data_IF_782022449898
#
_entry.id   IF_782022449898
#
_cell.length_a   1.000
_cell.length_b   1.000
_cell.length_c   1.000
_cell.angle_alpha   90.00
_cell.angle_beta   90.00
_cell.angle_gamma   90.00
#
_symmetry.space_group_name_H-M   'P 1'
#
loop_
_entity.id
_entity.type
_entity.pdbx_description
1 polymer ?
#
# COMPACT_ATOMS: atom_id res chain seq x y z
N UNK A 1 -13.00 52.20 -44.65
CA UNK A 1 -12.46 52.24 -42.96
C UNK A 1 -12.81 51.70 -42.24
N UNK A 2 -12.78 50.41 -41.88
CA UNK A 2 -13.18 49.73 -40.68
C UNK A 2 -12.05 49.78 -39.61
N UNK A 3 -13.15 50.23 -38.49
CA UNK A 3 -13.00 50.81 -37.08
C UNK A 3 -12.62 50.03 -36.39
N UNK A 4 -11.59 50.38 -35.83
CA UNK A 4 -10.30 49.55 -35.09
C UNK A 4 -10.88 48.90 -33.72
N UNK A 5 -11.71 49.34 -33.55
CA UNK A 5 -12.56 47.89 -32.54
C UNK A 5 -13.35 46.50 -32.77
N UNK A 6 -12.99 46.36 -34.31
CA UNK A 6 -13.42 45.14 -34.45
C UNK A 6 -12.64 44.13 -34.46
N UNK A 7 -11.14 44.69 -34.48
CA UNK A 7 -10.04 43.99 -34.86
C UNK A 7 -9.97 43.72 -33.50
N UNK A 8 -10.18 44.27 -32.30
CA UNK A 8 -10.09 43.78 -30.82
C UNK A 8 -11.06 42.95 -29.93
N UNK A 9 -12.36 42.57 -30.79
CA UNK A 9 -13.20 41.28 -30.22
C UNK A 9 -12.88 40.10 -31.00
N UNK A 10 -12.12 40.09 -32.35
CA UNK A 10 -11.84 38.73 -32.69
C UNK A 10 -10.59 38.69 -32.20
N UNK A 11 -9.61 39.16 -31.83
CA UNK A 11 -8.66 38.76 -31.18
C UNK A 11 -8.72 38.12 -30.12
N UNK A 12 -9.56 38.99 -28.93
CA UNK A 12 -9.75 38.13 -27.93
C UNK A 12 -10.87 37.24 -27.76
N UNK A 13 -11.76 36.78 -28.74
CA UNK A 13 -12.13 35.88 -28.71
C UNK A 13 -11.36 34.46 -29.40
N UNK A 14 -10.10 34.60 -29.81
CA UNK A 14 -9.57 33.53 -30.54
C UNK A 14 -8.19 32.85 -29.24
N UNK A 15 -7.70 34.20 -28.80
CA UNK A 15 -7.10 34.09 -27.16
C UNK A 15 -7.55 33.44 -25.99
N UNK A 16 -8.77 33.57 -26.18
CA UNK A 16 -9.65 32.52 -24.72
C UNK A 16 -9.91 31.41 -25.39
N UNK A 17 -9.94 30.68 -26.41
CA UNK A 17 -10.20 29.21 -26.98
C UNK A 17 -8.68 28.62 -26.55
N UNK A 18 -7.90 29.62 -27.56
CA UNK A 18 -6.11 28.57 -27.91
C UNK A 18 -5.55 28.44 -25.86
N UNK A 19 -5.93 29.69 -25.27
CA UNK A 19 -5.79 29.30 -23.60
C UNK A 19 -7.01 28.20 -22.73
N UNK A 20 -7.74 28.48 -23.23
CA UNK A 20 -8.53 27.09 -22.48
C UNK A 20 -8.21 25.83 -23.56
N UNK A 21 -7.60 25.59 -24.23
CA UNK A 21 -7.07 24.33 -25.09
C UNK A 21 -5.28 24.10 -24.36
N UNK A 22 -5.00 25.02 -23.85
CA UNK A 22 -3.71 25.06 -23.12
C UNK A 22 -3.79 25.08 -21.71
N UNK A 23 -4.79 24.77 -21.20
CA UNK A 23 -4.80 24.27 -19.75
C UNK A 23 -5.22 22.92 -19.44
N UNK A 24 -5.82 22.21 -20.31
CA UNK A 24 -6.50 20.66 -20.57
C UNK A 24 -5.49 19.62 -20.92
N UNK A 25 -4.47 19.97 -21.08
CA UNK A 25 -2.72 19.06 -21.15
C UNK A 25 -2.00 18.50 -20.07
N UNK A 26 -2.56 18.50 -19.04
CA UNK A 26 -2.33 18.18 -18.12
C UNK A 26 -3.36 16.96 -17.94
N UNK A 27 -2.64 15.71 -17.43
CA UNK A 27 -3.72 14.43 -17.96
C UNK A 27 -3.72 14.27 -19.19
N UNK A 28 -3.32 13.75 -20.04
CA UNK A 28 -3.28 12.76 -21.78
C UNK A 28 -3.91 11.72 -20.78
N UNK A 29 -4.89 11.02 -20.06
CA UNK A 29 -5.21 9.75 -20.47
C UNK A 29 -5.86 9.39 -21.48
N UNK A 30 -4.97 8.02 -21.83
CA UNK A 30 -4.79 7.49 -22.85
C UNK A 30 -6.21 7.23 -23.46
N UNK A 31 -6.57 6.82 -24.70
CA UNK A 31 -7.92 6.40 -24.93
C UNK A 31 -7.63 5.10 -24.77
N UNK A 32 -9.23 4.51 -24.64
CA UNK A 32 -9.27 3.07 -24.68
C UNK A 32 -8.67 2.43 -25.42
N UNK A 33 -9.00 0.86 -25.72
CA UNK A 33 -8.01 -0.03 -26.90
C UNK A 33 -9.61 0.24 -27.63
N UNK A 34 -8.99 -0.06 -29.18
CA UNK A 34 -10.01 -0.12 -29.80
C UNK A 34 -10.92 -1.24 -30.19
N UNK A 35 -11.88 -0.74 -30.14
CA UNK A 35 -13.25 -2.12 -29.90
C UNK A 35 -13.71 -2.36 -28.86
N UNK A 36 -12.99 -1.96 -27.12
CA UNK A 36 -13.30 -2.63 -25.94
C UNK A 36 -14.36 -1.96 -25.69
N UNK A 37 -15.01 -0.77 -26.08
CA UNK A 37 -16.78 0.29 -25.47
C UNK A 37 -17.29 -0.97 -26.28
N UNK A 38 -17.23 -1.18 -27.96
CA UNK A 38 -18.31 -2.03 -28.41
C UNK A 38 -17.89 -3.57 -27.93
N UNK A 39 -17.09 -3.86 -27.40
CA UNK A 39 -17.21 -5.46 -26.95
C UNK A 39 -17.49 -5.48 -25.44
N UNK A 40 -17.51 -4.52 -24.47
CA UNK A 40 -18.19 -4.50 -22.93
C UNK A 40 -19.46 -4.42 -23.33
N UNK A 41 -20.05 -3.41 -24.40
CA UNK A 41 -21.85 -3.32 -24.63
C UNK A 41 -22.58 -4.61 -25.17
N UNK A 42 -20.98 -5.25 -26.22
CA UNK A 42 -22.11 -6.97 -26.42
C UNK A 42 -21.76 -7.78 -25.31
N UNK A 43 -20.48 -8.02 -24.24
CA UNK A 43 -20.83 -8.13 -23.03
C UNK A 43 -21.85 -8.22 -22.22
N UNK A 44 -21.92 -6.91 -22.57
CA UNK A 44 -23.02 -6.45 -21.06
C UNK A 44 -24.74 -7.14 -21.62
N UNK A 45 -24.71 -7.16 -22.62
CA UNK A 45 -26.12 -7.34 -23.62
C UNK A 45 -26.28 -9.25 -23.33
N UNK A 46 -24.88 -9.98 -23.07
CA UNK A 46 -24.89 -11.16 -23.11
C UNK A 46 -25.36 -11.74 -21.83
N UNK A 47 -25.17 -10.48 -20.78
CA UNK A 47 -25.31 -11.24 -19.87
C UNK A 47 -26.62 -11.10 -18.78
N UNK A 48 -27.28 -9.30 -19.72
CA UNK A 48 -28.50 -9.05 -19.47
C UNK A 48 -29.85 -9.92 -19.72
N UNK A 49 -29.26 -10.96 -21.07
CA UNK A 49 -30.14 -11.83 -21.28
C UNK A 49 -30.09 -13.09 -20.62
N UNK A 50 -29.39 -12.89 -19.85
CA UNK A 50 -29.26 -14.30 -18.91
C UNK A 50 -30.20 -14.42 -17.79
N UNK A 51 -31.66 -15.56 -18.12
CA UNK A 51 -32.37 -16.04 -17.17
C UNK A 51 -31.89 -16.01 -16.03
N UNK A 52 -32.44 -15.27 -14.83
CA UNK A 52 -31.58 -14.80 -13.52
C UNK A 52 -31.21 -13.46 -13.50
N UNK A 53 -30.75 -12.98 -14.19
CA UNK A 53 -30.25 -11.36 -14.22
C UNK A 53 -30.97 -10.34 -14.03
N UNK A 54 -31.03 -9.18 -13.57
CA UNK A 54 -32.24 -8.22 -12.96
C UNK A 54 -31.28 -6.82 -13.43
N UNK A 55 -29.67 -6.72 -13.50
CA UNK A 55 -29.10 -5.33 -13.86
C UNK A 55 -28.14 -5.62 -14.29
N UNK A 56 -27.40 -5.05 -15.23
CA UNK A 56 -25.94 -5.16 -15.66
C UNK A 56 -25.61 -3.72 -15.58
N UNK A 57 -24.29 -2.95 -14.85
CA UNK A 57 -23.96 -2.00 -15.06
C UNK A 57 -22.26 -2.39 -15.35
N UNK A 58 -21.93 -1.36 -16.44
CA UNK A 58 -20.67 -1.11 -16.78
C UNK A 58 -19.72 -0.22 -16.94
N UNK A 59 -18.46 -0.92 -16.39
CA UNK A 59 -17.30 0.94 -16.76
C UNK A 59 -16.58 -0.03 -16.97
N UNK A 60 -15.55 1.16 -17.48
CA UNK A 60 -14.22 1.23 -18.34
C UNK A 60 -13.39 2.32 -17.81
N UNK A 61 -12.15 1.45 -17.08
CA UNK A 61 -11.35 2.61 -16.45
C UNK A 61 -9.66 2.50 -16.47
N UNK A 62 -9.13 3.61 -17.05
CA UNK A 62 -7.66 2.94 -16.79
C UNK A 62 -6.84 3.03 -15.49
N UNK A 63 -6.04 1.37 -15.03
CA UNK A 63 -5.72 0.91 -14.03
C UNK A 63 -4.89 2.36 -13.24
N UNK A 64 -4.36 2.60 -14.01
CA UNK A 64 -3.00 3.63 -13.45
C UNK A 64 -2.49 4.64 -14.05
N UNK A 65 -3.51 5.81 -14.15
CA UNK A 65 -3.44 6.89 -15.38
C UNK A 65 -1.56 7.20 -15.78
N UNK A 66 -1.40 7.29 -14.54
CA UNK A 66 0.38 7.65 -14.23
C UNK A 66 1.19 7.11 -14.82
N UNK A 67 1.55 5.92 -13.86
CA UNK A 67 2.40 4.79 -13.98
C UNK A 67 2.50 3.29 -15.06
N UNK A 68 1.07 3.02 -15.55
CA UNK A 68 0.49 2.26 -16.50
C UNK A 68 -0.50 2.55 -16.73
N UNK A 69 -0.44 3.50 -17.94
CA UNK A 69 -1.42 4.20 -18.66
C UNK A 69 -1.59 3.66 -20.32
N UNK A 70 -1.34 2.52 -20.42
CA UNK A 70 -1.56 1.28 -21.30
C UNK A 70 -2.66 0.12 -21.01
N UNK A 71 -2.94 0.53 -19.68
CA UNK A 71 -3.73 -0.64 -18.57
C UNK A 71 -4.84 -0.18 -18.46
N UNK A 72 -5.96 -1.26 -19.26
CA UNK A 72 -7.81 -0.71 -18.79
C UNK A 72 -8.19 -1.67 -18.03
N UNK A 73 -8.87 -1.66 -17.19
CA UNK A 73 -10.01 -2.41 -16.45
C UNK A 73 -11.44 -1.99 -17.17
N UNK A 74 -12.02 -3.12 -17.57
CA UNK A 74 -13.57 -3.39 -17.68
C UNK A 74 -13.82 -4.22 -16.36
N UNK A 75 -14.94 -3.42 -15.77
CA UNK A 75 -15.91 -3.68 -14.43
C UNK A 75 -17.47 -4.29 -15.06
N UNK A 76 -17.90 -5.52 -14.94
CA UNK A 76 -19.07 -5.50 -14.78
C UNK A 76 -19.88 -5.99 -13.39
N UNK A 77 -20.94 -5.12 -13.54
CA UNK A 77 -21.65 -5.45 -11.77
C UNK A 77 -22.71 -5.76 -12.43
N UNK A 78 -23.14 -7.03 -12.01
CA UNK A 78 -24.30 -7.90 -12.19
C UNK A 78 -25.25 -7.92 -10.94
N UNK A 79 -26.79 -7.63 -10.95
CA UNK A 79 -27.65 -8.15 -10.25
C UNK A 79 -28.09 -9.17 -9.97
N UNK A 80 -28.52 -9.90 -9.76
CA UNK A 80 -29.45 -11.15 -9.81
C UNK A 80 -30.78 -11.03 -9.17
N UNK A 81 -32.03 -11.52 -10.15
CA UNK A 81 -33.20 -10.91 -9.66
C UNK A 81 -33.77 -12.11 -8.32
N UNK A 82 -33.11 -12.47 -8.22
CA UNK A 82 -33.19 -14.00 -6.68
C UNK A 82 -32.12 -14.77 -5.99
N UNK A 83 -32.65 -15.37 -4.85
CA UNK A 83 -31.23 -16.05 -4.19
C UNK A 83 -30.44 -17.02 -4.69
N UNK A 84 -31.00 -17.64 -5.89
CA UNK A 84 -30.36 -18.69 -6.69
C UNK A 84 -29.03 -18.29 -7.05
N UNK A 85 -27.78 -19.24 -6.38
CA UNK A 85 -26.50 -18.38 -6.63
C UNK A 85 -26.27 -19.55 -7.93
N UNK A 86 -27.20 -20.48 -8.98
CA UNK A 86 -26.88 -21.34 -9.92
C UNK A 86 -26.89 -20.06 -11.30
N UNK A 87 -27.37 -18.65 -11.10
CA UNK A 87 -27.26 -18.02 -12.02
C UNK A 87 -25.83 -17.58 -12.35
N UNK A 88 -25.12 -17.70 -11.31
CA UNK A 88 -23.17 -17.44 -11.52
C UNK A 88 -22.72 -18.11 -12.56
N UNK A 89 -22.99 -19.50 -12.76
CA UNK A 89 -22.42 -20.71 -13.63
C UNK A 89 -23.48 -20.12 -14.84
N UNK A 90 -24.49 -19.59 -14.96
CA UNK A 90 -25.27 -19.00 -16.55
C UNK A 90 -24.63 -17.91 -16.90
N UNK A 91 -24.00 -16.67 -15.82
CA UNK A 91 -23.79 -15.44 -16.69
C UNK A 91 -21.99 -16.36 -16.71
N UNK A 92 -20.93 -17.05 -15.84
CA UNK A 92 -19.73 -17.95 -16.83
C UNK A 92 -19.81 -18.14 -18.02
N UNK A 93 -20.97 -19.17 -18.49
CA UNK A 93 -21.34 -19.30 -20.11
C UNK A 93 -21.44 -18.76 -20.83
N UNK A 94 -21.98 -17.11 -20.53
CA UNK A 94 -21.62 -16.00 -21.70
C UNK A 94 -20.58 -15.19 -21.66
N UNK A 95 -19.71 -14.84 -20.30
CA UNK A 95 -19.07 -14.03 -20.24
C UNK A 95 -17.42 -14.66 -21.52
N UNK A 96 -17.36 -15.59 -22.15
CA UNK A 96 -16.28 -16.06 -23.07
C UNK A 96 -15.10 -15.68 -22.73
N UNK A 97 -14.30 -14.85 -23.47
CA UNK A 97 -13.07 -14.25 -23.48
C UNK A 97 -12.82 -12.77 -22.86
N UNK A 98 -13.95 -12.46 -22.51
CA UNK A 98 -13.84 -11.27 -21.47
C UNK A 98 -14.10 -9.74 -22.85
N UNK A 99 -13.65 -8.88 -22.57
CA UNK A 99 -13.22 -7.41 -23.19
C UNK A 99 -12.41 -7.53 -23.93
N UNK A 100 -12.15 -6.70 -24.90
CA UNK A 100 -10.92 -6.62 -25.92
C UNK A 100 -9.93 -5.84 -25.56
N UNK A 101 -8.77 -6.07 -25.07
CA UNK A 101 -7.35 -5.27 -25.01
C UNK A 101 -7.80 -4.95 -23.40
N UNK A 102 -8.60 -5.28 -22.73
CA UNK A 102 -8.58 -4.92 -21.23
C UNK A 102 -8.71 -6.10 -20.23
N UNK A 103 -8.33 -5.82 -19.02
CA UNK A 103 -8.61 -7.07 -17.80
C UNK A 103 -10.09 -6.65 -17.40
N UNK A 104 -10.89 -7.78 -17.32
CA UNK A 104 -12.18 -8.15 -17.17
C UNK A 104 -12.44 -8.73 -15.80
N UNK A 105 -12.93 -7.52 -15.07
CA UNK A 105 -13.71 -7.67 -13.51
C UNK A 105 -15.17 -7.71 -13.36
N UNK A 106 -15.74 -9.03 -12.70
CA UNK A 106 -17.03 -9.16 -12.86
C UNK A 106 -17.36 -9.49 -11.66
N UNK A 107 -18.58 -8.77 -10.69
CA UNK A 107 -18.81 -9.33 -9.46
C UNK A 107 -20.35 -9.27 -10.04
N UNK A 108 -20.78 -10.37 -9.21
CA UNK A 108 -22.69 -11.36 -9.14
C UNK A 108 -22.91 -10.57 -7.98
N UNK A 109 -24.23 -9.33 -7.91
CA UNK A 109 -24.79 -10.03 -6.49
C UNK A 109 -26.21 -10.66 -6.66
N UNK A 110 -26.03 -11.53 -5.84
CA UNK A 110 -26.80 -12.33 -5.44
C UNK A 110 -27.42 -12.00 -4.43
N UNK A 111 -28.89 -11.63 -4.18
CA UNK A 111 -29.57 -11.18 -3.00
C UNK A 111 -29.79 -12.55 -2.10
N UNK A 112 -30.09 -11.86 -1.01
CA UNK A 112 -30.41 -13.27 0.43
C UNK A 112 -31.39 -13.79 0.10
N UNK A 113 -32.22 -14.63 0.79
CA UNK A 113 -33.29 -15.55 0.55
C UNK A 113 -33.56 -15.82 2.30
N UNK A 114 -34.51 -16.79 1.98
CA UNK A 114 -34.94 -17.73 3.70
C UNK A 114 -34.05 -18.12 3.89
N UNK A 115 -32.98 -18.14 5.07
CA UNK A 115 -32.12 -18.46 6.20
C UNK A 115 -30.90 -18.53 4.82
N UNK A 116 -30.30 -17.55 3.87
CA UNK A 116 -29.68 -17.29 3.11
C UNK A 116 -29.13 -16.10 3.22
N UNK A 117 -27.69 -15.73 3.49
CA UNK A 117 -26.77 -13.83 3.57
C UNK A 117 -27.06 -13.88 1.99
N UNK A 118 -27.15 -12.47 1.55
CA UNK A 118 -27.09 -12.07 0.14
C UNK A 118 -25.54 -12.56 0.09
N UNK A 119 -24.75 -12.49 -1.30
CA UNK A 119 -23.26 -12.64 -1.35
C UNK A 119 -23.16 -11.76 -2.99
N UNK A 120 -21.89 -11.39 -2.85
CA UNK A 120 -20.99 -10.61 -4.57
C UNK A 120 -19.83 -12.13 -4.78
N UNK A 121 -19.99 -12.20 -5.43
CA UNK A 121 -19.02 -13.14 -6.27
C UNK A 121 -18.51 -13.09 -7.46
N UNK A 122 -16.99 -13.30 -7.68
CA UNK A 122 -16.53 -13.52 -8.65
C UNK A 122 -17.63 -14.97 -9.77
N UNK A 123 -18.32 -14.66 -10.78
CA UNK A 123 -18.79 -15.67 -11.33
C UNK A 123 -18.26 -16.64 -12.04
N UNK A 124 -16.88 -15.98 -12.67
CA UNK A 124 -15.82 -17.02 -13.28
C UNK A 124 -15.02 -17.85 -12.74
N UNK A 125 -15.68 -17.75 -11.55
CA UNK A 125 -14.34 -18.33 -10.53
C UNK A 125 -15.47 -20.10 -9.36
N UNK A 126 -14.65 -20.87 -9.90
CA UNK A 126 -15.80 -22.20 -9.30
C UNK A 126 -15.29 -21.89 -8.07
N UNK A 127 -14.25 -21.78 -7.71
CA UNK A 127 -13.59 -21.76 -6.17
C UNK A 127 -14.28 -20.55 -5.10
N UNK A 128 -14.45 -19.65 -6.10
CA UNK A 128 -15.21 -18.28 -4.90
C UNK A 128 -16.47 -18.47 -5.17
N UNK A 129 -17.45 -19.16 -6.09
CA UNK A 129 -18.95 -19.37 -6.44
C UNK A 129 -18.91 -20.77 -5.25
N UNK A 130 -18.16 -21.08 -5.10
CA UNK A 130 -18.12 -22.62 -3.91
C UNK A 130 -18.24 -22.34 -2.57
N UNK A 131 -17.06 -21.07 -2.38
CA UNK A 131 -17.11 -20.37 -1.11
C UNK A 131 -17.94 -19.40 -0.85
N UNK A 132 -18.53 -19.22 -1.44
CA UNK A 132 -20.42 -18.51 -0.96
C UNK A 132 -21.10 -18.97 -0.73
N UNK A 133 -20.87 -20.38 -2.11
CA UNK A 133 -22.16 -21.16 -1.49
C UNK A 133 -22.45 -22.17 -0.34
N UNK A 134 -20.99 -22.34 0.12
CA UNK A 134 -20.86 -23.02 1.65
C UNK A 134 -20.94 -21.71 2.79
N UNK A 135 -20.63 -20.62 2.50
CA UNK A 135 -20.37 -19.76 3.22
C UNK A 135 -21.77 -18.95 3.65
N UNK A 136 -22.85 -18.48 2.10
CA UNK A 136 -24.46 -17.90 2.66
C UNK A 136 -25.18 -18.37 3.55
N UNK A 137 -24.78 -19.92 4.01
CA UNK A 137 -25.38 -20.38 4.69
C UNK A 137 -25.51 -20.62 6.44
N UNK A 138 -24.77 -19.34 6.51
CA UNK A 138 -24.24 -19.12 7.69
C UNK A 138 -24.59 -18.12 8.64
N UNK A 139 -26.03 -18.40 9.56
CA UNK A 139 -26.74 -17.40 10.71
C UNK A 139 -25.70 -16.50 10.91
N UNK A 140 -24.46 -17.01 10.91
CA UNK A 140 -23.32 -16.15 11.87
C UNK A 140 -23.07 -14.67 11.37
N UNK A 141 -23.37 -14.33 9.28
CA UNK A 141 -22.97 -13.80 8.58
C UNK A 141 -23.99 -12.97 7.86
N UNK A 142 -23.89 -11.87 7.70
CA UNK A 142 -24.99 -11.00 7.37
C UNK A 142 -24.98 -10.58 5.87
N UNK A 143 -23.59 -11.08 5.05
CA UNK A 143 -23.39 -10.80 3.65
C UNK A 143 -22.20 -11.55 3.87
N UNK A 144 -21.43 -11.95 2.29
CA UNK A 144 -20.60 -12.19 2.04
C UNK A 144 -20.02 -12.20 0.53
N UNK A 145 -18.50 -11.46 0.67
CA UNK A 145 -17.98 -11.38 -0.55
C UNK A 145 -16.88 -12.46 -0.72
N UNK A 146 -17.09 -12.70 -2.21
CA UNK A 146 -15.81 -13.87 -2.59
C UNK A 146 -15.54 -13.55 -3.84
N UNK A 147 -15.09 -11.90 -4.48
CA UNK A 147 -14.28 -11.58 -5.58
C UNK A 147 -12.59 -11.26 -5.51
N UNK A 148 -12.42 -11.12 -6.54
CA UNK A 148 -11.08 -11.27 -7.14
C UNK A 148 -10.56 -10.47 -6.18
N UNK A 149 -11.27 -9.14 -5.86
CA UNK A 149 -10.31 -8.40 -4.63
C UNK A 149 -10.74 -8.68 -3.06
N UNK A 150 -11.94 -9.18 -3.18
CA UNK A 150 -12.04 -9.06 -1.68
C UNK A 150 -12.39 -10.74 -1.08
N UNK A 151 -12.04 -11.29 -0.03
CA UNK A 151 -12.49 -12.43 0.70
C UNK A 151 -12.62 -12.26 1.86
N UNK A 152 -14.22 -11.62 1.84
CA UNK A 152 -14.97 -11.25 3.61
C UNK A 152 -16.00 -11.43 3.63
N UNK A 153 -16.38 -11.16 4.71
CA UNK A 153 -17.75 -11.42 5.41
C UNK A 153 -18.50 -10.06 6.04
N UNK A 154 -19.08 -9.95 6.67
CA UNK A 154 -20.05 -9.13 7.19
C UNK A 154 -20.95 -10.05 8.47
N UNK A 155 -20.33 -9.77 10.28
CA UNK A 155 -20.89 -10.43 10.92
C UNK A 155 -22.19 -10.36 10.98
N UNK A 156 -22.88 -11.26 11.40
CA UNK A 156 -24.66 -10.98 11.57
C UNK A 156 -24.78 -10.17 12.61
N UNK A 157 -25.65 -9.23 13.31
CA UNK A 157 -26.39 -8.56 14.33
C UNK A 157 -26.46 -9.42 15.48
N UNK A 158 -25.51 -8.90 16.48
CA UNK A 158 -25.64 -9.97 17.83
C UNK A 158 -24.99 -11.03 17.95
N UNK A 159 -24.24 -11.80 16.69
CA UNK A 159 -22.96 -12.31 16.29
C UNK A 159 -21.40 -12.00 17.26
N UNK A 160 -20.55 -12.45 17.36
CA UNK A 160 -19.30 -12.02 17.63
C UNK A 160 -18.43 -12.95 16.72
N UNK A 161 -16.37 -12.17 16.65
CA UNK A 161 -15.96 -12.61 15.75
C UNK A 161 -15.77 -14.28 15.80
N UNK A 162 -15.73 -14.42 17.42
CA UNK A 162 -15.58 -15.97 17.60
C UNK A 162 -16.35 -16.83 16.49
N UNK A 163 -17.66 -16.44 17.32
CA UNK A 163 -18.82 -16.89 16.28
C UNK A 163 -19.25 -17.72 15.03
N UNK A 164 -18.20 -16.05 14.25
CA UNK A 164 -18.38 -15.75 12.87
C UNK A 164 -17.01 -16.73 11.91
N UNK A 165 -16.03 -16.20 12.99
CA UNK A 165 -14.37 -17.33 12.89
C UNK A 165 -15.14 -19.13 12.22
N UNK A 166 -15.88 -19.50 13.80
CA UNK A 166 -15.75 -20.92 13.93
C UNK A 166 -16.31 -21.28 13.01
N UNK A 167 -17.72 -20.54 12.01
CA UNK A 167 -18.30 -20.84 10.66
C UNK A 167 -17.31 -20.82 9.43
N UNK A 168 -16.31 -19.88 9.36
CA UNK A 168 -15.85 -19.54 8.26
C UNK A 168 -14.38 -20.18 8.31
N UNK A 169 -13.37 -20.26 8.93
CA UNK A 169 -12.38 -21.17 9.32
C UNK A 169 -12.16 -22.10 8.47
N UNK A 170 -13.17 -23.22 9.03
CA UNK A 170 -13.30 -24.65 7.83
C UNK A 170 -13.41 -24.52 6.86
N UNK A 171 -13.98 -23.63 6.02
CA UNK A 171 -14.17 -23.75 4.28
C UNK A 171 -12.64 -22.85 4.02
N UNK A 172 -12.00 -22.76 4.53
CA UNK A 172 -10.06 -21.58 4.23
C UNK A 172 -9.34 -22.98 4.34
N UNK A 173 -8.74 -22.65 3.36
CA UNK A 173 -7.68 -23.39 2.42
C UNK A 173 -5.94 -22.66 3.11
N UNK A 174 -5.13 -23.81 3.43
CA UNK A 174 -4.20 -23.47 3.64
C UNK A 174 -2.46 -22.65 3.15
N UNK A 175 -3.61 -22.37 1.54
CA UNK A 175 -2.76 -21.38 0.48
C UNK A 175 -3.58 -20.59 -0.24
N UNK A 176 -4.75 -20.60 0.53
CA UNK A 176 -5.51 -19.46 0.02
C UNK A 176 -5.32 -17.90 0.42
N UNK A 177 -6.31 -16.90 0.05
CA UNK A 177 -6.05 -15.43 0.46
C UNK A 177 -6.45 -15.50 2.17
N UNK A 178 -6.18 -14.26 2.83
CA UNK A 178 -6.66 -14.36 3.84
C UNK A 178 -8.20 -13.62 4.01
N UNK A 179 -8.89 -14.62 4.92
CA UNK A 179 -10.61 -14.08 4.69
C UNK A 179 -10.94 -12.45 6.14
N UNK A 180 -11.30 -11.78 5.91
CA UNK A 180 -11.55 -10.25 6.82
C UNK A 180 -12.69 -11.22 7.28
N UNK A 181 -13.28 -10.91 8.31
CA UNK A 181 -14.76 -10.71 8.71
C UNK A 181 -14.70 -9.14 9.29
N UNK A 182 -15.71 -8.50 9.24
CA UNK A 182 -16.03 -7.32 9.48
C UNK A 182 -17.94 -6.80 10.49
N UNK A 183 -17.89 -5.96 11.58
CA UNK A 183 -18.83 -6.06 12.16
C UNK A 183 -19.90 -4.77 11.49
N UNK A 184 -19.40 -4.13 10.55
CA UNK A 184 -20.00 -2.91 9.80
C UNK A 184 -19.12 -2.99 8.62
N UNK A 185 -20.39 -3.12 7.32
CA UNK A 185 -19.99 -2.24 6.20
C UNK A 185 -19.84 -0.95 6.27
N UNK A 186 -18.40 -0.30 6.56
CA UNK A 186 -18.00 0.77 6.59
C UNK A 186 -18.95 2.00 5.41
N UNK A 187 -20.10 2.52 5.83
CA UNK A 187 -20.75 3.29 5.28
C UNK A 187 -19.98 4.91 5.83
N UNK A 188 -19.02 5.06 6.11
CA UNK A 188 -18.50 6.26 6.72
C UNK A 188 -17.38 6.24 6.80
N UNK A 189 -16.40 7.67 6.03
CA UNK A 189 -15.11 7.31 5.82
C UNK A 189 -14.60 8.00 7.26
N UNK A 190 -15.01 8.05 8.19
CA UNK A 190 -14.51 8.47 9.44
C UNK A 190 -14.31 6.95 10.55
N UNK A 191 -15.12 6.06 10.30
CA UNK A 191 -14.46 4.84 11.63
C UNK A 191 -13.80 3.69 10.52
N UNK A 192 -12.99 3.49 11.58
CA UNK A 192 -12.03 2.23 11.24
C UNK A 192 -12.66 1.00 11.41
N UNK A 193 -13.68 0.54 10.72
CA UNK A 193 -14.66 -0.75 10.46
C UNK A 193 -13.63 -1.71 11.63
N UNK A 194 -14.38 -2.16 12.59
CA UNK A 194 -13.80 -3.78 13.45
C UNK A 194 -13.62 -4.59 12.37
N UNK A 195 -12.56 -5.29 12.21
CA UNK A 195 -12.18 -6.32 11.20
C UNK A 195 -11.33 -7.19 12.00
N UNK A 196 -11.42 -8.22 11.59
CA UNK A 196 -10.72 -9.74 11.91
C UNK A 196 -10.18 -10.52 11.18
N UNK A 197 -8.93 -10.28 10.14
CA UNK A 197 -8.40 -11.35 8.90
C UNK A 197 -7.90 -12.78 9.72
N UNK A 198 -8.49 -13.61 9.09
CA UNK A 198 -8.82 -14.99 9.51
C UNK A 198 -7.58 -16.06 8.21
N UNK A 199 -7.27 -16.85 8.87
CA UNK A 199 -6.51 -17.88 8.22
C UNK A 199 -7.14 -19.09 8.74
N UNK A 200 -6.88 -20.50 8.12
CA UNK A 200 -7.32 -21.84 8.50
C UNK A 200 -7.32 -22.05 9.56
N UNK A 201 -6.15 -21.43 10.57
CA UNK A 201 -6.12 -21.50 12.03
C UNK A 201 -5.85 -20.57 12.55
N UNK A 202 -5.76 -19.26 12.19
CA UNK A 202 -5.50 -18.43 12.67
C UNK A 202 -6.49 -17.18 12.82
N UNK A 203 -6.90 -16.27 13.89
CA UNK A 203 -6.62 -16.18 15.14
C UNK A 203 -7.09 -17.42 15.52
N UNK A 204 -6.84 -17.89 17.16
CA UNK A 204 -6.99 -19.19 17.65
C UNK A 204 -8.23 -18.69 18.59
N UNK A 205 -9.24 -19.59 19.21
CA UNK A 205 -10.12 -19.75 19.73
C UNK A 205 -9.98 -18.72 21.25
N UNK A 206 -9.24 -18.98 21.72
CA UNK A 206 -8.19 -18.06 22.44
C UNK A 206 -8.13 -16.43 22.29
N UNK A 207 -8.05 -16.02 21.17
CA UNK A 207 -7.42 -14.46 20.45
C UNK A 207 -8.34 -14.42 20.50
N UNK A 208 -9.72 -14.97 19.44
CA UNK A 208 -11.07 -14.38 18.93
C UNK A 208 -12.01 -14.25 20.31
N UNK A 209 -11.85 -14.94 21.55
CA UNK A 209 -13.04 -14.34 22.68
C UNK A 209 -11.90 -13.34 22.94
N UNK A 210 -10.72 -13.08 23.20
CA UNK A 210 -10.04 -11.90 23.71
C UNK A 210 -10.57 -10.28 22.61
N UNK A 211 -10.21 -10.65 21.34
CA UNK A 211 -10.86 -9.30 20.70
C UNK A 211 -12.24 -9.40 20.58
N UNK A 212 -12.85 -10.31 21.02
CA UNK A 212 -14.42 -10.14 21.82
C UNK A 212 -14.71 -9.44 22.89
N UNK A 213 -13.83 -9.91 23.76
CA UNK A 213 -14.08 -9.09 25.26
C UNK A 213 -13.29 -7.66 24.66
N UNK A 214 -12.42 -7.37 23.78
CA UNK A 214 -12.19 -5.43 23.70
C UNK A 214 -13.14 -5.19 23.15
N UNK A 215 -13.78 -5.28 22.12
CA UNK A 215 -14.74 -4.83 21.31
C UNK A 215 -16.10 -4.40 22.33
N UNK A 216 -16.17 -5.45 23.55
CA UNK A 216 -17.01 -4.93 24.44
C UNK A 216 -16.91 -4.24 25.18
N UNK A 217 -16.06 -3.96 25.59
CA UNK A 217 -15.11 -2.45 26.64
C UNK A 217 -15.99 -1.30 26.11
N UNK A 218 -16.57 -0.90 26.89
CA UNK A 218 -16.77 0.66 26.59
C UNK A 218 -15.68 1.97 26.33
N UNK A 219 -16.01 2.29 25.21
CA UNK A 219 -15.23 3.58 24.23
C UNK A 219 -14.26 2.93 23.57
N UNK A 220 -14.08 1.47 22.78
CA UNK A 220 -13.46 1.04 22.45
C UNK A 220 -14.42 1.53 20.74
N UNK A 221 -13.91 2.14 19.56
CA UNK A 221 -14.87 2.80 18.83
C UNK A 221 -14.04 2.08 16.91
N UNK A 222 -12.90 1.08 17.54
CA UNK A 222 -12.62 0.04 15.99
C UNK A 222 -11.09 -0.50 16.82
N UNK A 223 -11.38 -1.87 15.73
CA UNK A 223 -10.37 -3.04 16.09
C UNK A 223 -10.06 -3.88 14.85
N UNK A 224 -8.93 -3.48 14.64
CA UNK A 224 -8.33 -4.44 13.74
C UNK A 224 -7.02 -5.69 13.85
N UNK A 225 -7.69 -6.64 14.15
CA UNK A 225 -6.43 -8.09 13.86
C UNK A 225 -6.36 -8.30 12.03
N UNK A 226 -4.74 -8.42 12.31
CA UNK A 226 -4.22 -8.47 10.98
C UNK A 226 -2.93 -10.17 11.04
N UNK A 227 -3.30 -11.28 10.69
CA UNK A 227 -2.90 -12.72 10.99
C UNK A 227 -0.98 -12.26 10.49
N UNK A 228 -0.34 -12.96 11.18
CA UNK A 228 1.12 -12.90 10.72
C UNK A 228 1.23 -13.67 9.16
N UNK A 229 2.04 -13.06 8.34
CA UNK A 229 2.80 -14.44 7.87
C UNK A 229 4.02 -15.07 7.70
N UNK A 230 3.75 -16.25 7.85
CA UNK A 230 4.36 -17.32 7.88
C UNK A 230 5.66 -17.14 6.95
N UNK A 231 5.67 -16.98 5.81
CA UNK A 231 6.71 -16.97 4.79
C UNK A 231 7.35 -15.82 4.63
N UNK A 232 7.10 -14.68 4.98
CA UNK A 232 6.98 -13.01 5.02
C UNK A 232 7.53 -13.33 6.72
N UNK A 233 7.75 -13.50 7.27
CA UNK A 233 8.42 -13.17 8.85
C UNK A 233 7.37 -11.93 9.60
N UNK A 234 6.57 -11.93 9.29
CA UNK A 234 5.59 -10.80 9.66
C UNK A 234 4.82 -11.38 10.67
N UNK A 235 4.91 -10.83 11.96
CA UNK A 235 4.08 -11.12 13.16
C UNK A 235 2.70 -10.76 13.05
N UNK A 236 1.66 -11.65 14.05
CA UNK A 236 0.04 -11.11 13.94
C UNK A 236 0.37 -10.03 14.76
N UNK A 237 -0.68 -9.17 14.57
CA UNK A 237 -1.29 -7.95 14.96
C UNK A 237 -2.56 -7.36 15.24
N UNK A 238 -3.22 -6.94 16.72
CA UNK A 238 -3.95 -6.23 16.55
C UNK A 238 -3.65 -4.41 17.26
N UNK A 239 -4.37 -4.05 16.66
CA UNK A 239 -4.70 -2.39 16.43
C UNK A 239 -5.97 -2.20 16.94
N UNK A 240 -6.36 -1.77 18.28
CA UNK A 240 -7.21 -0.95 18.66
C UNK A 240 -7.47 0.76 19.26
N UNK A 241 -8.25 0.80 18.67
CA UNK A 241 -8.59 2.39 18.91
C UNK A 241 -9.69 2.45 19.79
N UNK A 242 -9.22 3.29 20.91
CA UNK A 242 -10.09 3.61 22.44
C UNK A 242 -10.08 4.56 23.32
N UNK A 243 -11.07 5.27 23.44
CA UNK A 243 -10.85 6.20 24.61
C UNK A 243 -10.21 6.00 26.01
N UNK A 244 -10.43 4.96 26.06
CA UNK A 244 -10.00 4.24 27.72
C UNK A 244 -8.76 3.04 27.49
N UNK A 245 -7.61 3.49 26.98
CA UNK A 245 -6.58 2.56 26.60
C UNK A 245 -6.37 1.76 27.91
N UNK A 246 -6.03 2.22 29.26
CA UNK A 246 -5.83 1.73 30.31
C UNK A 246 -6.79 0.31 30.25
N UNK A 247 -7.93 0.28 30.29
CA UNK A 247 -9.15 -0.75 30.36
C UNK A 247 -8.59 -1.71 29.26
N UNK A 248 -8.64 -0.91 28.48
CA UNK A 248 -8.00 -1.97 26.94
C UNK A 248 -6.70 -2.93 27.38
N UNK A 249 -5.43 -2.13 27.46
CA UNK A 249 -4.87 -2.81 28.24
C UNK A 249 -4.44 -3.98 29.07
N UNK A 250 -4.95 -3.47 30.03
CA UNK A 250 -5.42 -4.69 31.32
C UNK A 250 -5.91 -5.88 30.45
N UNK A 251 -6.75 -5.52 29.80
CA UNK A 251 -7.03 -7.07 28.80
C UNK A 251 -6.37 -8.00 28.07
N UNK A 252 -5.63 -7.11 27.45
CA UNK A 252 -4.64 -7.64 26.22
C UNK A 252 -3.28 -8.13 27.57
N UNK A 253 -2.82 -7.59 28.46
CA UNK A 253 -1.81 -7.88 29.27
C UNK A 253 -2.51 -9.20 30.29
N UNK A 254 -3.85 -9.53 30.23
CA UNK A 254 -3.96 -10.76 30.97
C UNK A 254 -4.55 -11.92 29.99
N UNK A 255 -4.75 -11.39 29.07
CA UNK A 255 -5.09 -12.06 27.78
C UNK A 255 -4.02 -13.65 27.57
N UNK A 256 -4.49 -15.01 27.03
CA UNK A 256 -3.33 -15.68 26.11
C UNK A 256 -3.31 -15.77 24.85
N UNK A 257 -1.82 -15.78 24.52
CA UNK A 257 -1.73 -15.93 23.11
C UNK A 257 -1.65 -17.52 22.85
N UNK A 258 -2.29 -18.34 22.74
CA UNK A 258 -2.54 -20.01 23.03
C UNK A 258 -1.55 -20.44 21.57
N UNK A 259 -1.13 -20.09 20.67
CA UNK A 259 -0.33 -20.26 19.09
C UNK A 259 1.30 -19.74 19.73
N UNK A 260 1.10 -18.64 20.11
CA UNK A 260 2.93 -18.30 20.83
C UNK A 260 3.35 -19.31 22.19
N UNK A 261 2.02 -19.14 22.92
CA UNK A 261 2.41 -19.99 24.14
C UNK A 261 2.56 -21.50 23.70
N UNK A 262 2.11 -22.20 22.45
CA UNK A 262 2.70 -23.36 21.85
C UNK A 262 3.65 -23.72 20.68
N UNK A 263 4.57 -22.09 20.75
CA UNK A 263 5.49 -22.19 20.03
C UNK A 263 5.48 -22.20 18.57
N UNK A 264 3.75 -22.04 17.89
CA UNK A 264 3.17 -22.77 16.65
C UNK A 264 3.38 -21.13 16.06
N UNK A 265 2.85 -20.29 16.65
CA UNK A 265 2.98 -18.88 15.81
C UNK A 265 4.21 -17.93 17.06
N UNK A 266 4.39 -16.50 15.94
CA UNK A 266 5.15 -15.42 16.86
C UNK A 266 4.16 -14.76 17.43
N UNK A 267 4.30 -14.21 19.03
CA UNK A 267 3.86 -13.58 19.94
C UNK A 267 2.99 -12.29 19.19
N UNK A 268 1.93 -12.20 19.23
CA UNK A 268 0.89 -11.16 18.66
C UNK A 268 1.54 -9.93 19.48
N UNK A 269 1.29 -9.02 18.33
CA UNK A 269 1.96 -7.63 19.14
C UNK A 269 0.60 -6.35 18.82
N UNK A 270 0.37 -5.68 19.63
CA UNK A 270 -0.54 -5.04 19.58
C UNK A 270 -0.23 -3.11 19.91
N UNK A 271 -0.99 -2.52 19.48
CA UNK A 271 -1.06 -1.15 18.98
C UNK A 271 -2.24 -0.43 19.89
N UNK A 272 -2.26 0.08 21.15
CA UNK A 272 -3.49 0.96 21.47
C UNK A 272 -3.03 2.06 21.49
N UNK A 273 -4.49 2.67 20.47
CA UNK A 273 -4.25 4.25 20.21
C UNK A 273 -5.37 4.91 20.66
N UNK A 274 -5.48 6.10 20.97
CA UNK A 274 -6.24 7.17 21.18
C UNK A 274 -7.10 7.80 19.89
N UNK A 275 -8.32 7.89 19.80
CA UNK A 275 -8.72 8.89 18.13
C UNK A 275 -7.85 9.75 17.69
N UNK A 276 -7.02 9.73 16.95
CA UNK A 276 -6.20 10.75 16.67
C UNK A 276 -4.45 11.31 17.34
N UNK A 277 -4.47 10.35 18.30
CA UNK A 277 -3.27 10.37 18.67
C UNK A 277 -2.14 9.66 17.71
N UNK A 278 -0.65 10.76 17.82
CA UNK A 278 -0.31 10.40 17.06
C UNK A 278 0.87 9.14 17.28
N UNK A 279 0.82 8.41 18.48
CA UNK A 279 1.98 7.63 19.36
C UNK A 279 0.88 6.60 20.26
N UNK A 280 0.67 5.44 19.76
CA UNK A 280 0.55 4.33 20.30
C UNK A 280 0.99 4.08 21.71
N UNK A 281 0.77 3.08 22.49
CA UNK A 281 0.76 2.40 23.31
C UNK A 281 0.97 1.00 22.63
N UNK A 282 2.35 0.34 22.84
CA UNK A 282 2.52 -0.88 22.32
C UNK A 282 3.18 -2.30 23.05
N UNK A 283 3.02 -3.43 22.89
CA UNK A 283 3.46 -4.37 23.28
C UNK A 283 3.19 -5.66 22.86
N UNK A 284 3.13 -6.52 23.94
CA UNK A 284 2.61 -8.39 23.29
C UNK A 284 1.55 -8.53 24.36
N UNK A 285 1.00 -9.73 23.49
CA UNK A 285 -0.23 -9.99 23.71
C UNK A 285 0.01 -10.62 25.53
N UNK A 286 -0.39 -10.85 26.40
CA UNK A 286 0.15 -11.54 27.62
C UNK A 286 1.13 -11.13 28.50
N UNK A 287 1.87 -10.23 27.71
CA UNK A 287 3.07 -9.60 28.56
C UNK A 287 2.79 -8.08 29.22
N UNK A 288 3.85 -7.81 30.08
CA UNK A 288 3.99 -6.49 30.65
C UNK A 288 4.02 -5.52 29.53
N UNK A 289 3.65 -3.97 29.87
CA UNK A 289 4.05 -3.06 29.05
C UNK A 289 5.40 -2.56 29.41
N UNK A 290 6.04 -2.72 27.92
CA UNK A 290 7.49 -2.73 27.77
C UNK A 290 8.51 -3.18 28.12
N UNK A 291 7.95 -4.99 27.80
CA UNK A 291 8.23 -6.07 27.70
C UNK A 291 9.14 -5.70 26.21
N UNK A 292 10.61 -6.32 26.76
CA UNK A 292 11.27 -6.55 24.68
C UNK A 292 10.58 -7.22 24.10
N UNK A 293 11.25 -7.13 22.51
CA UNK A 293 10.01 -8.29 21.77
C UNK A 293 10.67 -9.52 22.06
N UNK A 294 9.63 -10.50 21.56
CA UNK A 294 9.69 -11.70 22.13
C UNK A 294 10.99 -12.36 21.02
N UNK A 295 11.88 -13.53 21.41
CA UNK A 295 12.92 -13.79 20.57
C UNK A 295 12.05 -15.40 20.36
N UNK A 296 10.92 -15.01 19.25
CA UNK A 296 10.11 -15.79 18.98
C UNK A 296 10.20 -16.56 17.29
N UNK A 297 10.56 -15.71 16.66
CA UNK A 297 10.99 -15.58 15.36
C UNK A 297 11.52 -17.18 15.29
N UNK A 298 11.64 -17.68 14.01
CA UNK A 298 12.25 -18.79 13.93
C UNK A 298 13.78 -18.66 14.31
N UNK A 299 14.21 -19.51 14.75
CA UNK A 299 15.79 -19.64 14.81
C UNK A 299 16.55 -18.96 14.06
N UNK A 300 17.54 -17.64 13.95
CA UNK A 300 18.24 -17.84 13.12
C UNK A 300 19.01 -18.81 12.38
N UNK A 301 19.07 -19.18 11.44
CA UNK A 301 19.85 -20.36 10.75
C UNK A 301 21.38 -19.74 10.59
N UNK A 302 21.94 -20.71 10.50
CA UNK A 302 23.28 -19.96 10.21
C UNK A 302 23.10 -19.40 8.40
N UNK A 303 22.75 -18.39 8.38
CA UNK A 303 22.57 -17.61 7.19
C UNK A 303 21.25 -16.33 7.23
N UNK A 304 20.55 -16.77 8.61
CA UNK A 304 19.12 -15.91 8.46
C UNK A 304 19.36 -14.26 9.61
N UNK A 305 20.63 -14.26 10.10
CA UNK A 305 21.17 -12.61 9.88
C UNK A 305 21.10 -12.59 8.68
N UNK A 306 20.05 -11.51 8.12
CA UNK A 306 20.17 -11.49 6.62
C UNK A 306 21.38 -10.72 6.31
N UNK A 307 22.69 -11.66 5.38
CA UNK A 307 22.56 -11.02 4.36
C UNK A 307 22.15 -10.74 3.77
N UNK A 308 22.46 -9.36 3.18
CA UNK A 308 21.23 -8.97 2.01
C UNK A 308 21.80 -10.16 0.77
N UNK A 309 20.37 -10.52 -0.06
CA UNK A 309 20.20 -11.42 -1.13
C UNK A 309 21.56 -11.14 -1.85
N UNK A 310 21.83 -10.17 -1.85
CA UNK A 310 23.40 -8.91 -2.51
C UNK A 310 24.63 -9.08 -1.39
N UNK A 311 24.75 -10.63 -0.86
CA UNK A 311 26.41 -10.36 -0.36
C UNK A 311 26.78 -10.19 -1.67
N UNK A 312 27.77 -8.69 -1.84
CA UNK A 312 28.60 -8.39 -2.33
C UNK A 312 29.78 -9.11 -2.24
N UNK A 313 29.98 -10.08 -2.03
CA UNK A 313 31.08 -11.10 -1.39
C UNK A 313 32.29 -10.46 -2.25
N UNK A 314 32.74 -9.49 -2.60
CA UNK A 314 33.62 -8.97 -4.08
C UNK A 314 34.85 -8.02 -3.56
N UNK A 315 35.91 -7.83 -3.56
CA UNK A 315 36.90 -6.88 -3.35
C UNK A 315 36.08 -5.69 -3.74
N UNK A 316 36.11 -4.75 -3.49
CA UNK A 316 35.37 -3.11 -4.04
C UNK A 316 36.09 -2.96 -5.33
N UNK A 317 35.78 -2.56 -6.64
CA UNK A 317 36.47 -2.35 -7.69
C UNK A 317 37.08 -1.21 -7.60
N UNK A 318 38.20 -0.89 -8.50
CA UNK A 318 38.91 0.20 -8.98
C UNK A 318 38.26 1.16 -9.32
N UNK A 319 37.60 2.27 -8.43
CA UNK A 319 37.02 3.55 -9.77
C UNK A 319 37.64 4.73 -9.63
N UNK A 320 38.45 5.05 -9.64
CA UNK A 320 39.53 6.43 -9.62
C UNK A 320 38.95 7.03 -10.38
N UNK A 321 38.78 7.30 -11.83
CA UNK A 321 37.79 8.70 -11.87
C UNK A 321 36.48 8.66 -11.52
N UNK A 322 35.51 7.84 -10.92
CA UNK A 322 34.32 8.49 -9.66
C UNK A 322 34.54 8.83 -8.43
N UNK A 323 35.82 8.09 -7.98
CA UNK A 323 36.31 8.69 -7.07
C UNK A 323 37.02 10.33 -6.68
N UNK A 324 37.66 10.66 -7.93
CA UNK A 324 38.02 11.74 -8.37
C UNK A 324 36.75 12.80 -8.89
N UNK A 325 35.68 12.32 -9.41
CA UNK A 325 34.57 13.12 -9.93
C UNK A 325 33.61 13.52 -8.55
N UNK A 326 33.31 12.39 -8.06
CA UNK A 326 32.62 12.60 -6.70
C UNK A 326 33.01 13.58 -5.41
N UNK A 327 34.54 13.46 -5.31
CA UNK A 327 35.35 13.82 -4.65
C UNK A 327 35.45 15.81 -5.18
N UNK A 328 35.10 16.18 -6.40
CA UNK A 328 35.34 17.29 -7.01
C UNK A 328 33.87 17.80 -6.94
N UNK A 329 32.97 17.36 -7.06
CA UNK A 329 31.62 17.13 -6.98
C UNK A 329 31.03 17.27 -5.25
N UNK A 330 31.79 17.61 -4.56
CA UNK A 330 31.05 17.54 -3.48
C UNK A 330 32.13 18.71 -3.15
N UNK A 331 33.26 18.41 -3.52
CA UNK A 331 34.62 19.90 -3.35
C UNK A 331 33.97 21.01 -3.77
N UNK A 332 33.02 21.20 -4.96
CA UNK A 332 32.50 22.23 -5.62
C UNK A 332 31.28 22.78 -4.44
N UNK A 333 30.53 21.75 -4.22
CA UNK A 333 29.36 22.06 -3.38
C UNK A 333 29.90 22.53 -2.02
N UNK A 334 30.97 22.28 -1.60
CA UNK A 334 31.39 22.76 -0.38
C UNK A 334 31.74 24.02 -0.46
N UNK A 335 32.15 24.66 -2.12
CA UNK A 335 32.96 26.14 -2.50
C UNK A 335 31.34 26.90 -2.18
N UNK A 336 30.62 26.49 -2.22
CA UNK A 336 29.16 26.82 -2.78
C UNK A 336 28.45 27.55 -1.39
N UNK A 337 29.01 26.59 -0.38
CA UNK A 337 28.85 27.08 0.90
C UNK A 337 29.86 28.14 1.31
N UNK A 338 30.88 28.86 0.68
CA UNK A 338 31.67 29.86 1.67
C UNK A 338 32.51 29.44 2.62
N UNK A 339 32.52 28.04 2.97
CA UNK A 339 33.06 28.01 3.67
C UNK A 339 33.75 26.30 3.90
N UNK A 340 35.50 27.04 3.89
CA UNK A 340 36.16 25.87 3.59
C UNK A 340 35.71 24.20 4.60
N UNK A 341 35.51 23.01 4.06
CA UNK A 341 35.23 21.47 4.89
C UNK A 341 36.10 20.55 3.96
N UNK A 342 36.49 19.81 4.86
CA UNK A 342 36.98 18.27 4.26
C UNK A 342 36.07 17.63 3.80
N UNK A 343 36.31 16.81 2.78
CA UNK A 343 35.56 15.98 2.27
C UNK A 343 36.26 14.29 2.49
N UNK A 344 35.21 13.57 2.74
CA UNK A 344 35.54 12.03 2.84
C UNK A 344 34.78 11.61 1.51
N UNK A 345 35.99 10.94 0.88
CA UNK A 345 35.20 10.04 -0.03
C UNK A 345 35.63 8.00 0.31
N UNK A 346 34.67 7.14 0.15
CA UNK A 346 34.51 6.09 0.16
C UNK A 346 34.04 5.37 -0.66
N UNK A 347 34.20 4.01 -0.86
CA UNK A 347 33.97 2.29 -1.64
C UNK A 347 33.50 1.75 -0.86
N UNK A 348 31.88 1.34 -1.10
CA UNK A 348 31.06 0.65 -0.43
C UNK A 348 30.81 -0.53 -1.54
N UNK A 349 30.02 -2.01 -1.88
CA UNK A 349 29.21 -2.35 -1.86
C UNK A 349 28.01 -1.86 -2.19
N UNK A 350 27.65 -2.08 -3.12
CA UNK A 350 25.78 -2.18 -3.05
C UNK A 350 24.90 -2.70 -2.63
N UNK A 351 24.01 -2.29 -1.80
CA UNK A 351 23.29 -2.97 -0.90
C UNK A 351 22.75 -4.28 -1.66
N UNK A 352 21.64 -3.61 -2.76
CA UNK A 352 20.40 -3.93 -3.27
C UNK A 352 20.93 -4.36 -4.69
N UNK A 353 22.06 -4.09 -5.55
CA UNK A 353 22.42 -4.20 -6.68
C UNK A 353 23.64 -5.16 -6.47
N UNK A 354 24.68 -6.11 -7.40
CA UNK A 354 26.18 -5.91 -8.25
C UNK A 354 26.67 -4.95 -8.37
N UNK A 355 27.60 -4.48 -8.02
CA UNK A 355 28.62 -3.27 -7.94
C UNK A 355 29.19 -2.75 -6.92
N UNK A 356 30.44 -1.96 -7.12
CA UNK A 356 30.74 -0.65 -5.98
C UNK A 356 30.15 0.49 -6.01
N UNK A 357 29.85 1.20 -5.23
CA UNK A 357 29.02 2.69 -5.30
C UNK A 357 30.53 3.40 -4.76
N UNK A 358 30.62 4.69 -5.30
CA UNK A 358 31.36 5.62 -4.45
C UNK A 358 30.48 6.50 -3.91
N UNK A 359 30.99 6.87 -2.52
CA UNK A 359 30.02 8.17 -1.67
C UNK A 359 31.29 9.08 -1.27
N UNK A 360 30.70 9.95 -1.23
CA UNK A 360 31.47 11.46 -0.73
C UNK A 360 30.43 12.18 0.62
N UNK A 361 30.93 12.63 1.40
CA UNK A 361 30.23 12.80 2.51
C UNK A 361 31.07 14.40 2.77
N UNK A 362 30.66 15.23 3.77
CA UNK A 362 30.92 16.41 4.37
C UNK A 362 30.10 17.01 5.45
N UNK A 363 30.82 17.81 6.42
CA UNK A 363 30.10 18.12 7.35
C UNK A 363 30.76 19.23 7.15
N UNK A 364 30.26 20.27 6.63
CA UNK A 364 30.63 22.19 6.35
C UNK A 364 29.81 22.88 7.85
N UNK A 365 31.08 22.96 8.57
CA UNK A 365 30.60 24.27 9.52
C UNK A 365 30.50 25.64 9.40
N UNK A 366 28.96 25.44 8.79
CA UNK A 366 28.75 26.76 8.10
C UNK A 366 28.47 28.10 9.06
N UNK A 367 27.92 27.57 10.40
CA UNK A 367 27.94 28.67 11.74
C UNK A 367 29.02 29.34 12.37
N UNK A 368 30.26 28.96 11.73
CA UNK A 368 31.72 29.30 11.66
C UNK A 368 32.01 30.83 11.26
N UNK A 369 30.73 31.09 10.37
CA UNK A 369 30.87 32.06 9.02
C UNK A 369 29.91 32.30 8.63
N UNK A 370 28.49 32.32 8.54
CA UNK A 370 27.38 32.81 8.60
C UNK A 370 26.32 32.16 10.30
N UNK A 371 25.76 33.28 10.34
CA UNK A 371 24.58 33.63 11.61
C UNK A 371 22.85 31.94 11.48
N UNK A 372 23.10 31.69 10.23
CA UNK A 372 22.36 30.74 9.58
C UNK A 372 22.95 29.94 8.78
N UNK A 373 22.19 28.65 8.68
CA UNK A 373 22.82 27.57 7.59
C UNK A 373 21.66 27.76 6.37
N UNK A 374 20.84 28.69 5.84
CA UNK A 374 19.89 29.08 5.20
C UNK A 374 20.67 29.76 3.95
N UNK A 375 21.54 30.54 3.50
CA UNK A 375 22.01 30.94 2.88
C UNK A 375 22.85 29.67 1.71
N UNK A 376 23.69 29.25 2.79
CA UNK A 376 24.55 28.16 2.45
C UNK A 376 23.71 26.60 2.05
N UNK A 377 22.36 26.44 2.29
CA UNK A 377 21.83 25.53 2.03
C UNK A 377 21.17 25.86 0.87
N UNK A 378 20.83 26.86 0.42
CA UNK A 378 20.17 27.66 -0.64
C UNK A 378 21.36 27.52 -1.89
N UNK A 379 22.57 27.87 -1.89
CA UNK A 379 23.62 27.98 -2.86
C UNK A 379 23.79 26.88 -3.02
N UNK A 380 23.95 25.64 -2.10
CA UNK A 380 24.16 24.24 -2.64
C UNK A 380 22.93 23.39 -3.74
N UNK A 381 21.77 23.93 -3.17
CA UNK A 381 20.73 22.70 -3.52
C UNK A 381 20.30 24.13 -5.22
N UNK A 382 20.71 25.57 -5.18
CA UNK A 382 20.58 26.01 -6.28
C UNK A 382 21.68 25.17 -7.63
N UNK A 383 23.25 25.13 -7.22
CA UNK A 383 24.08 24.72 -7.88
C UNK A 383 23.60 23.14 -8.44
N UNK A 384 22.91 21.71 -7.64
CA UNK A 384 22.77 20.50 -7.80
C UNK A 384 21.45 20.83 -9.15
N UNK A 385 20.40 21.97 -8.94
CA UNK A 385 19.01 22.02 -9.66
C UNK A 385 20.00 22.65 -11.38
N UNK A 386 20.90 23.75 -10.93
CA UNK A 386 21.63 24.20 -12.15
C UNK A 386 22.23 23.24 -12.76
N UNK A 387 23.14 21.73 -12.25
CA UNK A 387 23.57 20.53 -12.97
C UNK A 387 22.11 19.24 -13.20
N UNK A 388 20.79 20.00 -13.39
CA UNK A 388 19.64 19.03 -13.40
C UNK A 388 19.05 18.29 -12.75
N UNK A 389 19.63 18.01 -11.26
CA UNK A 389 19.52 17.29 -10.23
C UNK A 389 17.86 17.60 -10.00
N UNK A 390 16.68 16.90 -9.38
CA UNK A 390 15.68 17.22 -9.30
C UNK A 390 15.28 17.10 -7.88
N UNK A 391 14.56 17.32 -6.77
CA UNK A 391 14.31 16.53 -5.26
C UNK A 391 13.16 15.53 -5.75
N UNK A 392 13.91 14.31 -5.07
CA UNK A 392 12.95 13.33 -4.92
C UNK A 392 12.45 12.86 -3.68
N UNK A 393 12.67 13.50 -2.49
CA UNK A 393 11.79 13.70 -1.32
C UNK A 393 12.93 14.48 -0.09
N UNK A 394 12.11 14.49 1.01
CA UNK A 394 12.24 14.48 1.84
C UNK A 394 12.03 13.46 3.34
N UNK A 395 13.04 13.16 3.81
CA UNK A 395 12.88 12.40 5.12
C UNK A 395 13.64 12.94 6.54
N UNK A 396 13.22 13.19 7.41
CA UNK A 396 13.60 13.50 8.90
C UNK A 396 14.62 14.51 8.75
N UNK A 397 14.76 15.10 8.06
CA UNK A 397 15.21 16.89 7.55
C UNK A 397 16.00 16.84 6.89
N UNK A 398 16.36 15.59 5.95
CA UNK A 398 16.94 15.53 5.17
C UNK A 398 16.23 15.50 3.38
N UNK A 399 16.94 16.29 2.97
CA UNK A 399 16.23 16.32 1.17
C UNK A 399 17.31 15.43 0.12
N UNK A 400 16.58 14.39 -0.68
CA UNK A 400 16.95 14.51 -1.49
C UNK A 400 16.89 14.25 -2.71
N UNK A 401 18.31 14.59 -3.77
CA UNK A 401 17.86 14.53 -5.07
C UNK A 401 18.69 13.69 -5.65
N UNK A 402 17.99 13.04 -6.77
CA UNK A 402 18.12 12.36 -8.07
C UNK A 402 18.66 13.25 -9.26
N UNK A 403 19.50 12.43 -9.89
CA UNK A 403 20.72 13.13 -10.64
C UNK A 403 19.79 12.64 -12.45
N UNK A 404 20.37 13.06 -13.54
CA UNK A 404 19.41 13.03 -14.63
C UNK A 404 20.29 11.76 -15.05
N UNK A 405 19.45 10.55 -15.48
CA UNK A 405 20.15 9.39 -15.91
C UNK A 405 20.85 9.75 -17.09
N UNK A 406 21.61 8.90 -16.94
CA UNK A 406 22.86 8.42 -17.95
C UNK A 406 24.19 9.81 -17.80
N UNK A 407 24.41 10.31 -16.66
CA UNK A 407 25.22 11.08 -16.50
C UNK A 407 26.94 10.11 -16.29
N UNK A 408 27.97 10.90 -17.36
CA UNK A 408 29.28 11.28 -17.61
C UNK A 408 30.18 10.28 -15.99
N UNK A 409 29.69 10.83 -15.29
CA UNK A 409 30.78 11.17 -13.70
C UNK A 409 30.31 10.01 -12.92
N UNK A 410 28.67 9.39 -13.63
CA UNK A 410 27.94 8.05 -12.56
C UNK A 410 27.22 7.97 -11.53
N UNK A 411 27.16 9.68 -11.20
CA UNK A 411 26.98 10.41 -9.75
C UNK A 411 24.74 10.22 -10.33
N UNK A 412 24.42 9.32 -9.02
CA UNK A 412 23.01 9.15 -9.19
C UNK A 412 22.57 10.01 -8.69
N UNK A 413 22.70 10.35 -7.22
CA UNK A 413 21.46 11.05 -6.12
C UNK A 413 22.95 11.99 -5.10
N UNK A 414 22.31 12.55 -4.56
CA UNK A 414 22.85 13.91 -3.38
C UNK A 414 21.68 14.20 -2.18
N UNK A 415 22.59 14.15 -1.24
CA UNK A 415 21.42 14.16 -0.33
C UNK A 415 21.80 15.83 0.69
N UNK A 416 21.58 16.58 1.47
CA UNK A 416 21.66 17.48 2.49
C UNK A 416 20.66 17.38 3.63
N UNK A 417 21.67 17.66 4.74
CA UNK A 417 20.78 17.91 6.32
C UNK A 417 21.39 19.20 6.51
N UNK A 418 20.57 20.47 7.46
CA UNK A 418 20.73 21.01 8.43
C UNK A 418 20.91 20.11 9.70
N UNK A 419 21.67 20.75 10.38
CA UNK A 419 22.34 20.04 12.05
C UNK A 419 23.06 20.93 12.42
N UNK A 420 22.84 20.57 13.98
CA UNK A 420 23.50 21.92 15.27
C UNK A 420 24.81 22.07 14.76
N UNK A 421 25.62 21.44 13.85
CA UNK A 421 26.90 21.62 13.48
C UNK A 421 26.93 21.92 12.52
N UNK A 422 26.28 22.39 11.57
CA UNK A 422 26.13 22.82 10.06
C UNK A 422 25.11 22.42 8.84
N UNK A 423 26.27 22.45 7.83
CA UNK A 423 25.42 21.44 6.98
C UNK A 423 25.72 20.03 6.43
N UNK A 424 25.49 18.99 6.60
CA UNK A 424 25.42 17.99 6.22
C UNK A 424 25.16 17.20 4.87
N UNK A 425 26.06 17.18 4.08
CA UNK A 425 25.85 16.55 2.95
C UNK A 425 26.80 15.32 2.09
N UNK A 426 25.98 14.35 1.14
CA UNK A 426 26.85 13.51 0.63
C UNK A 426 26.23 13.43 -0.82
N UNK A 427 27.01 13.15 -1.40
CA UNK A 427 26.67 12.45 -3.03
C UNK A 427 27.25 11.17 -3.38
N UNK A 428 26.45 10.09 -4.47
CA UNK A 428 27.17 8.78 -4.44
C UNK A 428 26.48 8.45 -6.60
N UNK A 429 27.53 7.54 -6.18
CA UNK A 429 27.54 6.99 -7.59
C UNK A 429 26.15 6.15 -7.65
N UNK A 430 25.72 5.46 -8.91
CA UNK A 430 25.00 4.23 -9.15
C UNK A 430 26.12 3.00 -9.08
N UNK A 431 25.64 1.35 -8.71
CA UNK A 431 26.01 0.82 -8.51
C UNK A 431 26.87 0.43 -9.88
N UNK A 432 28.26 0.18 -9.85
CA UNK A 432 29.22 0.44 -11.09
C UNK A 432 30.03 -1.22 -11.10
N UNK A 433 30.07 -1.69 -12.22
CA UNK A 433 30.80 -3.25 -12.30
C UNK A 433 31.66 -3.43 -11.61
#
# INVERSE_FOLDING_TARGET
MASPTLHRAIAASVATVVVAWGLTSCFFAEPPPEGSEESLAELADRIAAVDGVASVETRLQQRDAKDDPFTWDAYVEVTADGPDLAVATLVDGVVGDGVTGTTLDIDLDVPGGPGLAPVTVDPTSEVQVGLAGDLRGESTLASVDTTRYAYSAVVAPGNSFADAAAAVQPHLGTAGPTFALHLDQATTTTSVPSSVALGPTSPAPTMLATIDAVLALDGVTGLAFIPGDVTASSRPSLDVSTYEPDTVLAVLRGAADEQADAGVARRTEFWVRKPRATTPETGWIGLPIGAPEPDDGPEPQPGDIGESPFVNEGPLAELPEQEAAVRAYVEASVAATGVPAEVETRRELCETEYGTRVVGSVLVPVFTVHDDAQGPFDAVVDGWSADGFHQAGRAMGRDYWSAPPGRPDGIESASIRGTADGLSFGVQTGCLP
#
